data_IF_972228331724
#
_entry.id   IF_972228331724
#
_cell.length_a   1.000
_cell.length_b   1.000
_cell.length_c   1.000
_cell.angle_alpha   90.00
_cell.angle_beta   90.00
_cell.angle_gamma   90.00
#
_symmetry.space_group_name_H-M   'P 1'
#
loop_
_entity.id
_entity.type
_entity.pdbx_description
1 polymer ?
#
# COMPACT_ATOMS: atom_id res chain seq x y z
N UNK A 1 -17.62 5.90 3.85
CA UNK A 1 -16.30 5.59 3.05
C UNK A 1 -16.34 6.94 1.86
N UNK A 2 -14.41 7.24 1.28
CA UNK A 2 -14.70 8.14 0.23
C UNK A 2 -13.57 7.05 -0.66
N UNK A 3 -14.26 5.97 -2.10
CA UNK A 3 -13.89 5.74 -2.28
C UNK A 3 -12.29 5.90 -3.32
N UNK A 4 -12.94 6.95 -3.56
CA UNK A 4 -12.03 8.13 -4.43
C UNK A 4 -10.52 7.99 -3.38
N UNK A 5 -10.29 8.21 -2.18
CA UNK A 5 -9.68 9.01 -1.51
C UNK A 5 -9.01 7.34 -1.56
N UNK A 6 -9.09 6.12 -1.37
CA UNK A 6 -8.74 4.81 -1.53
C UNK A 6 -7.95 4.60 -3.21
N UNK A 7 -8.84 4.80 -3.66
CA UNK A 7 -8.57 4.68 -5.45
C UNK A 7 -6.71 5.48 -5.66
N UNK A 8 -7.18 6.49 -5.04
CA UNK A 8 -6.41 7.63 -5.32
C UNK A 8 -4.88 7.19 -4.48
N UNK A 9 -4.73 6.70 -3.22
CA UNK A 9 -4.02 6.02 -2.32
C UNK A 9 -3.35 4.96 -2.74
N UNK A 10 -4.36 4.17 -3.48
CA UNK A 10 -3.69 3.17 -4.25
C UNK A 10 -3.06 3.25 -5.35
N UNK A 11 -2.91 4.29 -6.04
CA UNK A 11 -2.18 4.65 -7.48
C UNK A 11 -0.96 5.13 -7.09
N UNK A 12 -0.90 6.23 -6.03
CA UNK A 12 0.70 6.52 -5.61
C UNK A 12 1.25 6.05 -5.07
N UNK A 13 0.58 4.59 -4.19
CA UNK A 13 1.55 4.05 -3.50
C UNK A 13 1.91 2.71 -4.64
N UNK A 14 1.55 2.35 -5.75
CA UNK A 14 2.17 1.38 -6.92
C UNK A 14 2.89 2.31 -7.56
N UNK A 15 3.04 3.61 -7.98
CA UNK A 15 3.88 4.25 -8.39
C UNK A 15 4.92 4.61 -7.84
N UNK A 16 4.39 4.54 -6.48
CA UNK A 16 6.04 4.98 -5.58
C UNK A 16 7.09 3.93 -5.35
N UNK A 17 6.14 2.24 -5.39
CA UNK A 17 6.88 1.14 -5.20
C UNK A 17 7.08 0.90 -6.68
N UNK A 18 6.80 1.03 -8.18
CA UNK A 18 7.28 0.49 -9.00
C UNK A 18 8.17 1.24 -9.22
N UNK A 19 8.47 2.86 -9.02
CA UNK A 19 9.49 3.51 -9.28
C UNK A 19 10.71 3.37 -8.50
N UNK A 20 10.08 2.76 -7.16
CA UNK A 20 11.56 2.07 -6.12
C UNK A 20 11.76 0.99 -6.85
N UNK A 21 11.31 0.06 -6.72
CA UNK A 21 11.14 -1.50 -7.56
C UNK A 21 12.51 -1.31 -8.55
N UNK A 22 11.87 -0.89 -9.83
CA UNK A 22 12.87 -0.11 -10.61
C UNK A 22 14.14 0.37 -10.64
N UNK A 23 13.93 1.50 -9.61
CA UNK A 23 15.49 1.86 -9.14
C UNK A 23 16.49 0.97 -8.53
N UNK A 24 16.30 0.22 -7.69
CA UNK A 24 17.38 -0.82 -7.21
C UNK A 24 17.44 -2.21 -8.50
N UNK A 25 16.29 -1.98 -9.04
CA UNK A 25 16.43 -3.47 -9.60
C UNK A 25 17.20 -3.04 -10.88
N UNK A 26 16.97 -1.69 -11.36
CA UNK A 26 17.51 -1.34 -13.19
C UNK A 26 18.96 -1.45 -12.50
N UNK A 27 19.82 -1.05 -11.81
CA UNK A 27 21.31 -0.64 -11.70
C UNK A 27 22.02 -1.45 -11.87
N UNK A 28 21.84 -3.07 -10.94
CA UNK A 28 22.28 -4.18 -11.07
C UNK A 28 22.08 -4.80 -12.73
N UNK A 29 20.93 -4.75 -13.51
CA UNK A 29 20.22 -5.35 -14.64
C UNK A 29 20.78 -4.73 -15.42
N UNK A 30 21.01 -4.00 -15.69
CA UNK A 30 21.54 -2.91 -17.18
C UNK A 30 23.12 -3.38 -17.22
N UNK A 31 23.51 -3.93 -16.28
CA UNK A 31 24.77 -4.62 -16.62
C UNK A 31 24.76 -6.24 -17.03
N UNK A 32 23.74 -6.51 -17.21
CA UNK A 32 23.83 -8.50 -17.04
C UNK A 32 23.01 -8.88 -18.55
N UNK A 33 21.59 -8.14 -18.82
CA UNK A 33 20.40 -8.25 -19.66
C UNK A 33 19.70 -7.08 -20.53
N UNK A 34 20.23 -5.72 -20.90
CA UNK A 34 19.65 -4.85 -21.67
C UNK A 34 18.48 -4.60 -21.26
N UNK A 35 17.62 -4.72 -20.37
CA UNK A 35 16.28 -4.33 -20.11
C UNK A 35 16.51 -2.97 -20.16
N UNK A 36 15.38 -1.99 -20.37
CA UNK A 36 15.12 -0.54 -19.94
C UNK A 36 14.65 -0.50 -18.36
N UNK A 37 14.69 0.80 -17.90
CA UNK A 37 13.96 1.23 -16.80
C UNK A 37 12.80 1.33 -17.19
N UNK A 38 12.43 1.77 -18.16
CA UNK A 38 10.95 1.85 -18.06
C UNK A 38 10.22 0.73 -18.58
N UNK A 39 11.12 -0.67 -18.86
CA UNK A 39 10.36 -1.91 -19.27
C UNK A 39 9.99 -2.36 -17.67
N UNK A 40 11.21 -2.32 -17.01
CA UNK A 40 11.39 -3.02 -15.68
C UNK A 40 9.78 -1.94 -14.83
N UNK A 41 9.91 -0.83 -14.30
CA UNK A 41 9.12 0.43 -14.45
C UNK A 41 7.02 -0.52 -14.65
N UNK A 42 7.00 -0.20 -15.69
CA UNK A 42 5.82 -0.82 -16.11
C UNK A 42 5.65 -2.16 -16.00
N UNK A 43 6.72 -2.96 -15.66
CA UNK A 43 6.13 -4.60 -15.29
C UNK A 43 5.94 -4.34 -13.46
N UNK A 44 6.40 -3.57 -12.95
CA UNK A 44 6.25 -3.40 -11.78
C UNK A 44 4.81 -2.90 -11.66
N UNK A 45 4.15 -1.71 -12.35
CA UNK A 45 3.24 -1.52 -12.44
C UNK A 45 2.13 -2.65 -12.74
N UNK A 46 2.02 -3.48 -13.80
CA UNK A 46 1.22 -4.17 -13.92
C UNK A 46 1.00 -5.11 -12.43
N UNK A 47 1.96 -5.84 -11.96
CA UNK A 47 2.24 -6.73 -10.99
C UNK A 47 1.67 -5.85 -9.71
N UNK A 48 1.96 -4.48 -9.06
CA UNK A 48 1.62 -3.60 -8.01
C UNK A 48 0.28 -3.05 -8.23
N UNK A 49 -0.42 -2.94 -8.97
CA UNK A 49 -1.39 -2.51 -9.01
C UNK A 49 -2.88 -3.18 -8.62
N UNK A 50 -2.74 -4.03 -9.18
CA UNK A 50 -3.83 -5.35 -8.47
C UNK A 50 -3.86 -5.47 -6.94
N UNK A 51 -2.52 -5.95 -6.76
CA UNK A 51 -2.59 -5.92 -4.98
C UNK A 51 -2.47 -4.59 -4.54
N UNK A 52 -2.29 -3.47 -4.49
CA UNK A 52 -2.99 -1.85 -4.12
C UNK A 52 -4.59 -1.84 -4.46
N UNK A 53 -4.83 -1.99 -5.80
CA UNK A 53 -6.54 -2.21 -5.53
C UNK A 53 -7.05 -2.84 -4.92
N UNK A 54 -6.39 -4.04 -5.03
CA UNK A 54 -7.62 -5.53 -4.25
C UNK A 54 -7.44 -5.08 -2.90
N UNK A 55 -5.97 -5.14 -2.36
CA UNK A 55 -5.40 -5.73 -0.89
C UNK A 55 -5.31 -4.45 -0.23
N UNK A 56 -5.06 -3.19 -0.91
CA UNK A 56 -5.40 -2.00 -0.06
C UNK A 56 -6.56 -1.02 0.07
N UNK A 57 -7.87 -1.68 -1.02
CA UNK A 57 -9.13 -0.58 -0.73
C UNK A 57 -9.19 -2.08 0.45
N UNK A 58 -9.31 -3.06 0.74
CA UNK A 58 -9.60 -4.34 1.13
C UNK A 58 -8.67 -4.11 2.70
N UNK A 59 -7.93 -3.73 2.42
CA UNK A 59 -7.58 -3.37 4.42
C UNK A 59 -8.30 -2.11 5.06
N UNK A 60 -8.47 -1.57 3.80
CA UNK A 60 -9.26 -0.30 4.42
C UNK A 60 -10.56 -0.73 5.00
N UNK A 61 -11.81 -1.74 3.87
CA UNK A 61 -12.87 -1.94 4.46
C UNK A 61 -12.39 -2.86 5.73
N UNK A 62 -11.75 -3.63 5.60
CA UNK A 62 -11.46 -4.43 7.07
C UNK A 62 -10.90 -3.49 8.24
N UNK A 63 -10.24 -2.79 8.01
CA UNK A 63 -9.90 -1.62 9.22
C UNK A 63 -11.19 -1.15 9.87
N UNK A 64 -11.73 -0.46 8.78
CA UNK A 64 -12.99 0.60 9.31
C UNK A 64 -14.09 -0.65 9.76
N UNK A 65 -14.04 -1.29 9.16
CA UNK A 65 -15.56 -2.36 9.99
C UNK A 65 -15.13 -2.51 11.31
N UNK A 66 -13.60 -3.11 11.64
CA UNK A 66 -13.19 -3.41 12.62
C UNK A 66 -13.55 -2.08 13.76
N UNK A 67 -13.10 -1.05 13.23
CA UNK A 67 -13.06 0.12 14.18
C UNK A 67 -14.52 0.42 14.24
N UNK A 68 -15.12 0.54 13.71
CA UNK A 68 -16.73 0.50 13.50
C UNK A 68 -17.30 -0.01 14.78
N UNK A 69 -16.73 -1.67 14.36
CA UNK A 69 -17.55 -2.96 15.76
C UNK A 69 -16.99 -2.53 17.07
N UNK A 70 -15.65 -1.70 17.42
CA UNK A 70 -14.94 -1.81 18.29
C UNK A 70 -15.40 -0.27 19.10
N UNK A 71 -15.95 0.58 18.38
CA UNK A 71 -16.43 2.28 18.70
C UNK A 71 -15.11 2.77 19.32
N UNK A 72 -14.31 2.03 18.40
CA UNK A 72 -13.09 3.30 18.72
C UNK A 72 -13.02 4.84 18.05
N UNK A 73 -13.11 5.93 18.54
CA UNK A 73 -13.26 6.93 18.38
C UNK A 73 -11.47 7.38 17.68
N UNK A 74 -11.26 8.27 17.15
CA UNK A 74 -10.26 8.75 16.05
C UNK A 74 -9.42 9.16 17.51
N UNK A 75 -9.13 8.65 18.30
CA UNK A 75 -8.35 9.05 19.76
C UNK A 75 -6.86 8.64 18.87
N UNK A 76 -6.14 8.78 20.05
CA UNK A 76 -4.63 8.66 20.02
C UNK A 76 -3.81 7.10 19.85
N UNK A 77 -4.70 6.04 20.57
CA UNK A 77 -4.83 4.67 20.03
C UNK A 77 -5.17 4.31 18.86
N UNK A 78 -5.39 4.97 18.18
CA UNK A 78 -6.36 4.89 16.39
C UNK A 78 -5.06 4.16 15.49
N UNK A 79 -3.91 5.19 16.13
CA UNK A 79 -2.78 4.99 14.71
C UNK A 79 -2.35 3.92 14.94
N UNK A 80 -1.72 3.66 16.30
CA UNK A 80 -1.17 2.06 16.52
C UNK A 80 -1.67 1.00 16.30
N UNK A 81 -3.32 0.91 16.50
CA UNK A 81 -4.02 -0.18 16.15
C UNK A 81 -3.94 -0.05 14.60
N UNK A 82 -4.55 0.68 14.07
CA UNK A 82 -4.47 0.59 12.44
C UNK A 82 -3.04 0.34 12.00
N UNK A 83 -1.74 0.97 12.56
CA UNK A 83 -0.57 -0.04 11.99
C UNK A 83 -0.68 -1.30 11.64
N UNK A 84 -1.24 -2.19 13.21
CA UNK A 84 -0.86 -3.15 13.20
C UNK A 84 -2.39 -4.31 12.37
N UNK A 85 -3.21 -3.61 12.42
CA UNK A 85 -4.28 -4.25 11.28
C UNK A 85 -3.67 -4.38 9.75
N UNK A 86 -2.96 -3.06 9.82
CA UNK A 86 -2.81 -2.92 7.79
C UNK A 86 -1.71 -4.01 8.08
N UNK A 87 -0.26 -4.12 9.03
CA UNK A 87 1.07 -4.99 9.16
C UNK A 87 0.38 -6.70 8.91
N UNK A 88 -0.79 -7.29 9.53
CA UNK A 88 -1.54 -7.80 9.19
C UNK A 88 -2.34 -8.53 7.75
N UNK A 89 -3.16 -7.57 7.71
CA UNK A 89 -3.11 -7.44 6.04
C UNK A 89 -2.70 -7.31 5.03
N UNK A 90 -1.57 -6.74 5.22
CA UNK A 90 -0.27 -6.96 4.06
C UNK A 90 0.41 -7.98 4.20
N UNK A 91 0.44 -9.16 5.47
CA UNK A 91 0.38 -10.58 5.03
C UNK A 91 -0.20 -11.35 4.22
N UNK A 92 -1.36 -10.84 4.66
CA UNK A 92 -2.60 -11.79 4.19
C UNK A 92 -3.14 -11.59 3.06
N UNK A 93 -2.56 -10.13 2.07
CA UNK A 93 -2.84 -10.49 0.83
C UNK A 93 -1.45 -10.43 0.02
N UNK A 94 -0.10 -10.88 0.60
CA UNK A 94 1.18 -11.13 -0.31
C UNK A 94 0.98 -12.38 -0.67
N UNK A 95 0.72 -12.46 -1.79
CA UNK A 95 0.75 -13.46 -2.74
C UNK A 95 2.21 -14.14 -2.32
N UNK A 96 3.09 -13.61 -2.61
CA UNK A 96 4.69 -14.47 -2.71
C UNK A 96 5.00 -14.62 -1.62
N UNK A 97 4.17 -14.12 -0.19
CA UNK A 97 4.72 -14.81 0.84
C UNK A 97 4.00 -16.54 1.06
N UNK A 98 2.82 -16.49 0.45
CA UNK A 98 2.30 -17.79 0.30
C UNK A 98 2.78 -18.84 -0.59
N UNK A 99 3.40 -18.07 -1.80
CA UNK A 99 3.55 -18.91 -2.67
C UNK A 99 5.08 -20.09 -2.01
N UNK A 100 5.88 -18.85 -1.71
CA UNK A 100 7.54 -19.26 -0.35
C UNK A 100 6.80 -20.12 0.21
N UNK A 101 6.24 -20.06 1.02
CA UNK A 101 5.94 -20.97 2.12
C UNK A 101 5.24 -22.15 1.90
N UNK A 102 4.71 -22.17 0.49
CA UNK A 102 3.71 -23.72 -0.08
C UNK A 102 5.43 -24.31 -0.71
N UNK A 103 6.63 -23.56 -1.39
CA UNK A 103 7.52 -24.33 -1.74
C UNK A 103 8.62 -24.57 -0.64
N UNK A 104 8.34 -24.29 0.82
CA UNK A 104 9.01 -24.23 1.33
C UNK A 104 10.67 -23.77 1.38
N UNK A 105 10.56 -22.50 0.75
CA UNK A 105 11.58 -21.33 1.13
C UNK A 105 11.70 -20.60 2.20
N UNK A 106 11.78 -21.32 3.23
CA UNK A 106 11.79 -20.33 4.66
C UNK A 106 12.61 -18.97 4.04
N UNK A 107 13.54 -18.79 3.86
CA UNK A 107 14.11 -17.91 4.08
C UNK A 107 13.58 -16.75 3.23
N UNK A 108 13.25 -17.14 2.40
CA UNK A 108 12.54 -16.30 1.08
C UNK A 108 11.31 -15.65 1.96
N UNK A 109 10.51 -16.39 2.51
CA UNK A 109 9.07 -16.49 3.32
C UNK A 109 9.17 -15.41 4.26
N UNK A 110 10.44 -15.04 4.57
CA UNK A 110 10.65 -14.18 5.79
C UNK A 110 10.86 -13.16 5.26
N UNK A 111 11.14 -12.70 3.90
CA UNK A 111 11.51 -11.96 3.50
C UNK A 111 10.12 -11.19 2.61
N UNK A 112 9.46 -12.11 1.63
CA UNK A 112 8.59 -11.40 1.67
C UNK A 112 7.05 -11.06 2.76
N UNK A 113 6.99 -11.45 3.29
CA UNK A 113 5.90 -11.29 5.09
C UNK A 113 6.75 -9.81 5.28
N UNK A 114 7.56 -9.17 4.98
CA UNK A 114 8.14 -8.11 5.20
C UNK A 114 8.05 -7.34 4.37
N UNK A 115 7.79 -7.35 3.15
CA UNK A 115 7.76 -6.94 2.21
C UNK A 115 5.93 -6.55 2.31
N UNK A 116 5.67 -7.33 2.33
CA UNK A 116 3.67 -7.27 2.38
C UNK A 116 3.71 -6.61 3.56
N UNK A 117 4.29 -6.37 4.75
CA UNK A 117 3.92 -5.18 6.37
C UNK A 117 4.00 -4.02 5.32
N UNK A 118 5.47 -3.62 5.31
CA UNK A 118 5.89 -2.53 4.48
C UNK A 118 5.21 -1.80 2.99
N UNK A 119 4.36 -2.96 2.37
CA UNK A 119 3.61 -1.89 1.47
C UNK A 119 2.30 -1.82 1.93
N UNK A 120 1.65 -2.82 2.90
CA UNK A 120 0.44 -2.41 3.32
C UNK A 120 0.73 -1.00 4.75
N UNK A 121 1.37 -0.98 5.07
CA UNK A 121 1.91 0.01 6.34
C UNK A 121 1.86 1.52 5.31
N UNK A 122 3.13 1.58 3.90
CA UNK A 122 3.14 2.30 3.42
C UNK A 122 1.89 2.67 2.36
N UNK A 123 0.91 2.18 1.66
CA UNK A 123 -0.48 2.45 1.77
C UNK A 123 -1.11 3.07 3.02
N UNK A 124 -1.13 2.81 4.47
CA UNK A 124 -2.02 3.31 5.09
C UNK A 124 -1.49 4.55 5.44
N UNK A 125 0.13 5.14 4.87
CA UNK A 125 0.51 6.18 5.31
C UNK A 125 0.16 7.43 4.37
N UNK A 126 0.13 7.04 3.10
CA UNK A 126 -0.48 7.13 1.88
C UNK A 126 -1.83 7.71 1.93
N UNK A 127 -2.58 7.12 2.47
CA UNK A 127 -4.49 7.11 2.99
C UNK A 127 -4.35 8.77 3.47
N UNK A 128 -3.69 8.36 4.97
CA UNK A 128 -3.29 9.30 5.54
C UNK A 128 -3.64 10.36 5.06
N UNK A 129 -2.26 10.62 4.44
CA UNK A 129 -2.02 12.12 3.66
C UNK A 129 -2.83 12.33 2.77
N UNK A 130 -3.27 11.47 1.84
CA UNK A 130 -4.54 11.40 0.86
C UNK A 130 -5.68 12.56 1.41
N UNK A 131 -6.22 11.99 2.79
CA UNK A 131 -7.31 11.80 3.44
C UNK A 131 -6.96 13.52 3.84
N UNK A 132 -5.68 13.81 4.40
CA UNK A 132 -5.31 15.21 4.85
C UNK A 132 -5.86 16.03 3.62
N UNK A 133 -4.68 15.90 2.77
CA UNK A 133 -5.33 16.76 1.63
C UNK A 133 -6.00 17.15 0.85
N UNK A 134 -7.44 16.13 0.62
CA UNK A 134 -8.43 16.27 -0.01
C UNK A 134 -9.58 17.10 1.17
N UNK A 135 -9.60 16.72 2.74
CA UNK A 135 -9.69 17.33 3.50
C UNK A 135 -9.24 19.19 3.38
N UNK A 136 -8.44 19.25 3.59
CA UNK A 136 -7.44 20.89 3.15
C UNK A 136 -8.20 21.79 2.54
N UNK A 137 -8.00 20.52 0.99
CA UNK A 137 -8.92 21.35 -0.55
C UNK A 137 -10.40 21.53 -0.61
N UNK A 138 -11.30 20.74 0.70
CA UNK A 138 -12.73 21.07 0.39
C UNK A 138 -13.07 22.07 1.24
N UNK A 139 -11.87 22.47 2.49
CA UNK A 139 -12.49 23.20 3.61
C UNK A 139 -11.80 24.64 2.87
N UNK A 140 -10.68 24.68 1.96
CA UNK A 140 -10.39 25.88 0.71
C UNK A 140 -11.67 26.47 0.08
N UNK A 141 -12.40 26.03 -0.61
CA UNK A 141 -13.46 25.76 -1.64
C UNK A 141 -14.66 26.32 -0.90
N UNK A 142 -14.90 25.83 0.53
CA UNK A 142 -16.19 26.19 0.97
C UNK A 142 -15.87 27.33 1.77
N UNK A 143 -14.61 28.02 2.41
CA UNK A 143 -14.24 28.99 2.53
C UNK A 143 -13.84 30.40 1.92
N UNK A 144 -13.96 30.21 0.72
CA UNK A 144 -13.69 31.46 -0.16
C UNK A 144 -15.41 31.58 -1.33
N UNK A 145 -16.38 30.85 -0.59
CA UNK A 145 -17.92 31.45 -1.10
C UNK A 145 -18.65 32.00 0.14
N UNK A 146 -17.85 32.22 1.12
CA UNK A 146 -18.61 33.07 2.40
C UNK A 146 -18.16 34.15 2.37
#
# INVERSE_FOLDING_TARGET
MKVIETMISALICTIIISLGLSLVIYIPIQQVEGFTFLSLFFSYVIYSLPIFLLGGIGASLVVEKIFKHLQLKKDIAYYPLALILYAFVGILFNYYFYFSVINKEWGNSIFYMFVGILGSCLFFHILLLTRKSLHRISTYHNGVLE
#
